data_IF_559058151800
#
_entry.id   IF_559058151800
#
_cell.length_a   1.000
_cell.length_b   1.000
_cell.length_c   1.000
_cell.angle_alpha   90.00
_cell.angle_beta   90.00
_cell.angle_gamma   90.00
#
_symmetry.space_group_name_H-M   'P 1'
#
loop_
_entity.id
_entity.type
_entity.pdbx_description
1 polymer ?
#
# COMPACT_ATOMS: atom_id res chain seq x y z
N UNK A 1 2.23 13.71 -13.43
CA UNK A 1 2.99 14.55 -12.65
C UNK A 1 1.93 13.21 -11.79
N UNK A 2 2.01 13.05 -11.40
CA UNK A 2 1.32 12.21 -10.95
C UNK A 2 1.35 11.84 -9.65
N UNK A 3 2.20 11.68 -9.38
CA UNK A 3 2.83 11.09 -8.20
C UNK A 3 2.81 11.60 -6.97
N UNK A 4 2.65 12.93 -7.08
CA UNK A 4 2.81 14.21 -6.00
C UNK A 4 1.69 13.43 -5.10
N UNK A 5 0.77 13.35 -5.15
CA UNK A 5 -0.69 12.85 -4.08
C UNK A 5 -0.14 12.08 -3.22
N UNK A 6 0.83 11.13 -3.79
CA UNK A 6 1.23 9.86 -2.47
C UNK A 6 2.26 10.36 -1.67
N UNK A 7 2.86 11.53 -2.04
CA UNK A 7 4.02 11.81 -1.13
C UNK A 7 2.98 12.49 0.45
N UNK A 8 1.94 13.07 0.00
CA UNK A 8 1.30 13.69 1.02
C UNK A 8 0.78 12.65 1.81
N UNK A 9 -0.04 11.70 1.68
CA UNK A 9 -0.34 10.22 1.82
C UNK A 9 0.49 9.50 2.55
N UNK A 10 1.82 9.29 2.38
CA UNK A 10 2.84 8.55 2.99
C UNK A 10 3.44 9.23 4.07
N UNK A 11 3.25 10.58 3.97
CA UNK A 11 3.89 11.49 5.07
C UNK A 11 3.92 11.18 6.41
N UNK A 12 4.64 10.94 7.23
CA UNK A 12 4.54 10.33 9.02
C UNK A 12 4.18 11.62 9.24
N UNK A 13 3.10 11.53 10.18
CA UNK A 13 2.64 13.17 10.59
C UNK A 13 2.10 13.20 11.66
N UNK A 14 1.20 11.49 12.12
CA UNK A 14 0.36 11.76 13.43
C UNK A 14 1.29 10.02 14.31
N UNK A 15 1.41 11.16 15.73
CA UNK A 15 2.10 10.27 16.52
C UNK A 15 0.96 8.67 17.18
N UNK A 16 1.51 7.81 17.48
CA UNK A 16 1.03 6.69 18.23
C UNK A 16 -1.25 7.02 18.15
N UNK A 17 -1.07 7.99 19.56
CA UNK A 17 -2.22 8.25 20.10
C UNK A 17 -3.09 8.65 19.24
N UNK A 18 -2.61 9.51 18.29
CA UNK A 18 -3.45 10.39 17.28
C UNK A 18 -3.80 9.07 16.23
N UNK A 19 -3.07 8.32 15.42
CA UNK A 19 -3.59 7.01 14.79
C UNK A 19 -4.06 6.20 15.21
N UNK A 20 -3.91 5.92 16.50
CA UNK A 20 -5.02 5.02 16.85
C UNK A 20 -6.40 5.62 17.21
N UNK A 21 -6.41 6.95 17.62
CA UNK A 21 -7.72 7.66 17.67
C UNK A 21 -8.37 7.84 16.11
N UNK A 22 -8.01 7.66 15.10
CA UNK A 22 -8.59 7.96 13.89
C UNK A 22 -8.96 6.50 13.40
N UNK A 23 -7.99 5.53 13.85
CA UNK A 23 -8.23 4.51 13.42
C UNK A 23 -9.69 2.96 14.32
N UNK A 24 -9.51 4.47 15.25
CA UNK A 24 -10.57 3.64 15.86
C UNK A 24 -10.05 2.12 16.94
N UNK A 25 -9.29 2.45 17.16
CA UNK A 25 -8.05 1.09 17.71
C UNK A 25 -7.16 1.42 19.55
N UNK A 26 -6.85 0.78 20.34
CA UNK A 26 -5.74 0.99 21.21
C UNK A 26 -4.64 1.33 20.79
N UNK A 27 -3.79 1.90 21.26
CA UNK A 27 -2.33 2.10 21.08
C UNK A 27 -1.26 0.88 20.71
N UNK A 28 -1.94 0.03 21.90
CA UNK A 28 -1.21 -1.28 22.32
C UNK A 28 -1.99 -1.83 20.94
N UNK A 29 -2.68 -1.71 19.75
CA UNK A 29 -3.37 -2.57 19.21
C UNK A 29 -2.42 -2.59 18.20
N UNK A 30 -1.90 -1.06 17.93
CA UNK A 30 -0.83 -0.75 16.77
C UNK A 30 0.63 -1.40 16.92
N UNK A 31 0.83 -1.17 17.76
CA UNK A 31 2.45 -1.76 18.22
C UNK A 31 2.29 -3.65 17.86
N UNK A 32 0.92 -4.12 17.87
CA UNK A 32 0.67 -5.78 17.54
C UNK A 32 1.26 -5.69 16.50
N UNK A 33 0.51 -5.01 15.78
CA UNK A 33 0.35 -4.91 14.39
C UNK A 33 1.59 -4.37 13.96
N UNK A 34 2.59 -3.79 14.17
CA UNK A 34 3.67 -3.38 13.62
C UNK A 34 4.66 -4.43 13.53
N UNK A 35 4.39 -5.17 14.99
CA UNK A 35 5.65 -6.36 15.31
C UNK A 35 5.36 -7.32 14.23
N UNK A 36 3.80 -7.53 14.27
CA UNK A 36 4.05 -8.78 12.82
C UNK A 36 3.61 -8.31 11.52
N UNK A 37 4.46 -6.92 11.53
CA UNK A 37 4.76 -6.47 9.90
C UNK A 37 3.65 -5.81 8.96
N UNK A 38 2.10 -5.85 9.90
CA UNK A 38 1.35 -5.37 9.07
C UNK A 38 1.19 -4.09 9.05
N UNK A 39 1.55 -2.77 9.57
CA UNK A 39 2.23 -1.83 9.29
C UNK A 39 3.69 -1.40 9.80
N UNK A 40 3.67 -0.41 9.29
CA UNK A 40 5.38 0.04 9.38
C UNK A 40 5.22 1.71 9.32
N UNK A 41 5.35 2.20 10.12
CA UNK A 41 5.24 3.79 10.60
C UNK A 41 6.89 4.48 10.11
N UNK A 42 6.48 5.55 10.22
CA UNK A 42 8.14 6.11 9.82
C UNK A 42 8.51 6.17 11.07
N UNK A 43 9.76 6.85 11.47
CA UNK A 43 10.20 7.10 12.62
C UNK A 43 10.99 8.36 12.35
N UNK A 44 10.60 9.59 13.48
CA UNK A 44 11.31 10.98 13.36
C UNK A 44 12.66 10.66 13.36
N UNK A 45 13.78 11.88 13.21
CA UNK A 45 15.04 11.69 13.84
C UNK A 45 15.14 11.66 15.49
N UNK A 46 14.47 11.27 16.11
CA UNK A 46 14.10 11.44 17.49
C UNK A 46 14.01 9.65 17.61
N UNK A 47 13.64 8.84 16.72
CA UNK A 47 12.97 7.85 16.98
C UNK A 47 11.44 7.54 17.43
N UNK A 48 10.96 8.57 16.87
CA UNK A 48 9.35 8.21 17.30
C UNK A 48 8.54 8.29 16.10
N UNK A 49 7.91 6.98 16.64
CA UNK A 49 6.72 6.93 15.67
C UNK A 49 6.01 7.65 14.94
N UNK A 50 6.07 7.82 13.72
CA UNK A 50 5.22 8.48 12.92
C UNK A 50 4.41 8.17 11.76
N UNK A 51 2.81 8.04 11.66
CA UNK A 51 2.19 7.54 11.19
C UNK A 51 1.49 7.97 9.94
N UNK A 52 1.72 7.71 8.98
CA UNK A 52 0.72 8.59 7.74
C UNK A 52 -0.83 8.38 7.60
N UNK A 53 -1.01 9.21 7.06
CA UNK A 53 -2.48 8.84 6.62
C UNK A 53 -3.03 7.72 5.65
N UNK A 54 -1.88 7.41 5.27
CA UNK A 54 -2.10 5.66 4.51
C UNK A 54 -2.12 5.23 5.39
N UNK A 55 -1.31 4.82 6.89
CA UNK A 55 -0.96 3.95 7.58
C UNK A 55 -2.50 3.63 8.37
N UNK A 56 -2.87 5.12 8.43
CA UNK A 56 -4.43 4.69 9.18
C UNK A 56 -5.59 4.01 8.72
N UNK A 57 -5.26 4.92 6.88
CA UNK A 57 -6.16 3.69 6.40
C UNK A 57 -6.44 2.22 6.43
N UNK A 58 -4.85 1.78 5.99
CA UNK A 58 -4.05 0.41 6.09
C UNK A 58 -5.27 0.45 7.56
N UNK A 59 -4.81 0.28 8.84
CA UNK A 59 -5.37 0.07 10.04
C UNK A 59 -6.59 0.12 10.19
N UNK A 60 -7.42 1.27 9.42
CA UNK A 60 -8.57 0.84 9.35
C UNK A 60 -9.08 -0.55 8.45
N UNK A 61 -8.52 -0.46 7.75
CA UNK A 61 -8.87 -1.94 6.54
C UNK A 61 -8.62 -3.25 6.97
N UNK A 62 -7.76 -3.28 8.17
CA UNK A 62 -7.12 -4.16 8.85
C UNK A 62 -8.33 -4.65 10.10
N UNK A 63 -9.12 -3.10 10.19
CA UNK A 63 -9.94 -3.54 11.48
C UNK A 63 -11.40 -4.43 10.93
N UNK A 64 -11.85 -3.62 9.53
CA UNK A 64 -12.59 -4.19 8.91
C UNK A 64 -12.79 -5.59 8.52
N UNK A 65 -11.66 -5.86 8.30
CA UNK A 65 -11.38 -7.14 7.98
C UNK A 65 -11.68 -8.34 9.23
N UNK A 66 -11.02 -7.86 10.60
CA UNK A 66 -10.85 -8.48 11.54
C UNK A 66 -12.51 -8.39 11.91
N UNK A 67 -13.05 -7.46 11.58
CA UNK A 67 -14.92 -7.53 12.20
C UNK A 67 -15.39 -8.62 11.13
N UNK A 68 -15.01 -8.77 10.16
CA UNK A 68 -15.71 -9.54 9.25
C UNK A 68 -15.47 -11.19 9.27
N UNK A 69 -14.61 -11.17 10.81
CA UNK A 69 -14.25 -13.01 10.53
C UNK A 69 -12.88 -13.26 10.64
N UNK A 70 -12.19 -12.23 9.88
CA UNK A 70 -10.77 -12.86 9.44
C UNK A 70 -9.57 -12.92 10.72
N UNK A 71 -8.78 -13.76 11.15
CA UNK A 71 -8.21 -13.54 11.96
C UNK A 71 -6.89 -12.54 11.60
N UNK A 72 -5.82 -12.61 12.38
CA UNK A 72 -4.53 -11.84 11.81
C UNK A 72 -3.49 -12.73 11.03
N UNK A 73 -3.64 -13.76 10.47
CA UNK A 73 -2.96 -14.68 9.99
C UNK A 73 -3.30 -14.45 8.31
N UNK A 74 -5.33 -14.43 8.28
CA UNK A 74 -5.74 -14.64 7.11
C UNK A 74 -5.58 -12.97 7.01
N UNK A 75 -5.99 -12.36 7.99
CA UNK A 75 -5.34 -10.60 7.00
C UNK A 75 -4.24 -10.31 6.74
N UNK A 76 -3.16 -11.04 6.98
CA UNK A 76 -2.13 -10.92 6.67
C UNK A 76 -1.40 -11.63 4.95
N UNK A 77 -2.72 -12.80 5.18
CA UNK A 77 -2.05 -13.20 3.88
C UNK A 77 -3.10 -12.38 2.51
N UNK A 78 -4.43 -11.89 2.84
CA UNK A 78 -5.43 -10.83 2.41
C UNK A 78 -4.31 -9.81 1.71
N UNK A 79 -3.43 -9.05 2.33
CA UNK A 79 -2.54 -7.65 2.36
C UNK A 79 -1.54 -8.40 1.47
N UNK A 80 -1.03 -9.41 1.85
CA UNK A 80 0.11 -9.79 0.59
C UNK A 80 -0.25 -10.22 -0.72
N UNK A 81 -1.84 -10.91 -0.63
CA UNK A 81 -1.85 -11.19 -1.94
C UNK A 81 -2.67 -10.13 -3.32
N UNK A 82 -2.92 -8.83 -2.06
CA UNK A 82 -3.60 -7.63 -2.52
C UNK A 82 -1.86 -6.97 -3.11
N UNK A 83 -1.03 -7.24 -2.25
CA UNK A 83 0.63 -6.43 -3.25
C UNK A 83 0.90 -7.34 -4.38
N UNK A 84 1.07 -8.09 -4.12
CA UNK A 84 1.41 -9.23 -5.15
C UNK A 84 -0.02 -9.20 -6.70
N UNK A 85 -1.18 -8.65 -6.32
CA UNK A 85 -2.03 -8.91 -7.46
C UNK A 85 -1.60 -6.93 -8.11
N UNK A 86 -1.05 -5.79 -6.97
CA UNK A 86 -1.14 -5.05 -7.55
C UNK A 86 0.18 -4.79 -8.72
N UNK A 87 1.03 -5.47 -7.94
CA UNK A 87 2.48 -5.55 -8.48
C UNK A 87 2.21 -6.41 -10.12
N UNK A 88 1.39 -7.53 -10.26
CA UNK A 88 0.81 -8.10 -11.10
C UNK A 88 0.49 -7.20 -12.08
N UNK A 89 -0.42 -6.52 -11.84
CA UNK A 89 -1.52 -5.29 -12.65
C UNK A 89 -0.42 -4.56 -13.12
N UNK A 90 0.52 -4.08 -12.45
CA UNK A 90 1.47 -2.84 -12.99
C UNK A 90 2.43 -3.43 -13.83
N UNK A 91 2.98 -5.23 -13.97
CA UNK A 91 3.52 -5.74 -15.23
C UNK A 91 2.97 -6.06 -16.44
N UNK A 92 1.74 -5.86 -16.02
CA UNK A 92 0.55 -6.54 -17.39
C UNK A 92 0.65 -5.38 -18.10
N UNK A 93 0.77 -4.31 -17.29
CA UNK A 93 -0.22 -2.95 -18.13
C UNK A 93 1.29 -2.49 -18.52
N UNK A 94 2.88 -2.70 -18.45
CA UNK A 94 3.93 -2.32 -19.22
C UNK A 94 4.19 -3.33 -19.87
N UNK A 95 3.57 -4.75 -20.09
CA UNK A 95 4.00 -5.73 -21.10
C UNK A 95 2.94 -5.05 -22.25
N UNK A 96 1.49 -5.25 -22.22
CA UNK A 96 1.16 -4.41 -22.62
C UNK A 96 1.11 -3.30 -23.79
N UNK A 97 1.71 -2.49 -22.97
CA UNK A 97 2.32 -1.35 -23.48
C UNK A 97 3.50 -1.63 -24.64
N UNK A 98 4.20 -2.40 -24.27
CA UNK A 98 5.46 -3.22 -24.97
C UNK A 98 4.83 -3.70 -26.15
N UNK A 99 3.80 -4.54 -25.95
CA UNK A 99 3.36 -5.32 -27.38
C UNK A 99 2.81 -4.50 -28.28
N UNK A 100 2.25 -3.24 -27.66
CA UNK A 100 1.27 -2.45 -28.81
C UNK A 100 2.49 -1.34 -29.40
N UNK A 101 3.56 -1.04 -28.15
CA UNK A 101 4.62 -0.34 -29.17
C UNK A 101 5.11 -0.76 -30.54
N UNK A 102 5.18 -2.04 -30.21
CA UNK A 102 6.75 -3.36 -30.99
C UNK A 102 5.47 -3.78 -32.10
N UNK A 103 4.29 -3.85 -32.10
CA UNK A 103 3.23 -3.82 -32.91
C UNK A 103 3.22 -2.68 -34.38
N UNK A 104 3.18 -1.55 -33.24
CA UNK A 104 2.93 -0.56 -33.87
C UNK A 104 4.06 -0.38 -35.24
N UNK A 105 5.95 -0.33 -34.10
CA UNK A 105 6.98 -0.69 -34.86
C UNK A 105 7.28 -0.94 -36.21
N UNK A 106 6.82 -2.89 -35.85
CA UNK A 106 6.32 -3.82 -37.16
C UNK A 106 5.46 -2.95 -38.57
N UNK A 107 4.60 -2.44 -37.90
CA UNK A 107 3.50 -2.11 -39.06
C UNK A 107 3.68 -1.03 -40.02
N UNK A 108 4.70 -0.39 -39.26
CA UNK A 108 5.38 1.11 -39.62
C UNK A 108 6.57 0.55 -40.83
N UNK A 109 7.35 -0.42 -40.20
CA UNK A 109 8.59 -1.31 -41.06
C UNK A 109 7.90 -2.03 -42.27
N UNK A 110 6.50 -2.48 -41.69
CA UNK A 110 6.33 -2.88 -42.82
C UNK A 110 5.35 -2.14 -44.51
N UNK A 111 4.96 -1.13 -43.68
CA UNK A 111 4.13 0.01 -44.76
C UNK A 111 5.41 0.96 -45.96
N UNK A 112 6.72 0.81 -45.07
CA UNK A 112 7.98 1.54 -46.07
C UNK A 112 8.49 0.02 -46.85
N UNK A 113 8.29 -0.80 -47.19
CA UNK A 113 8.85 -1.75 -47.86
C UNK A 113 7.68 -1.75 -48.60
#
# INVERSE_FOLDING_TARGET
MATAPDDRRDRGVYMISVAAELAGMHPQTLRIYEARGLIAPKRSPKNTRLYSQHDVERLRRIQRMTAEGLNLVGVEAVLALEERLEKMKVELERTRRRAEELEAQAWTKGRKS
#
